data_IF_764318263705
#
_entry.id   IF_764318263705
#
_cell.length_a   1.000
_cell.length_b   1.000
_cell.length_c   1.000
_cell.angle_alpha   90.00
_cell.angle_beta   90.00
_cell.angle_gamma   90.00
#
_symmetry.space_group_name_H-M   'P 1'
#
loop_
_entity.id
_entity.type
_entity.pdbx_description
1 polymer ?
#
# COMPACT_ATOMS: atom_id res chain seq x y z
N UNK A 1 -3.68 -23.58 17.75
CA UNK A 1 -4.74 -22.91 16.94
C UNK A 1 -5.62 -21.88 17.44
N UNK A 2 -5.31 -20.11 16.99
CA UNK A 2 -6.94 -19.49 17.62
C UNK A 2 -7.44 -19.99 16.79
N UNK A 3 -9.23 -19.95 18.04
CA UNK A 3 -10.13 -20.74 17.85
C UNK A 3 -11.18 -19.85 17.21
N UNK A 4 -12.16 -19.98 16.24
CA UNK A 4 -13.28 -19.21 15.85
C UNK A 4 -13.62 -18.04 16.62
N UNK A 5 -13.36 -17.81 17.79
CA UNK A 5 -13.54 -16.93 18.86
C UNK A 5 -12.23 -16.01 18.43
N UNK A 6 -11.39 -16.39 17.91
CA UNK A 6 -10.13 -14.45 18.05
C UNK A 6 -10.75 -14.24 16.81
N UNK A 7 -11.20 -14.08 15.47
CA UNK A 7 -10.84 -13.60 14.65
C UNK A 7 -12.43 -12.93 14.38
N UNK A 8 -13.40 -12.79 15.30
CA UNK A 8 -15.09 -12.35 15.18
C UNK A 8 -14.77 -10.69 14.69
N UNK A 9 -13.60 -10.02 15.21
CA UNK A 9 -13.16 -8.66 14.93
C UNK A 9 -13.25 -8.27 13.33
N UNK A 10 -12.59 -9.21 12.65
CA UNK A 10 -12.10 -9.47 11.44
C UNK A 10 -13.21 -10.07 10.10
N UNK A 11 -14.77 -10.28 10.87
CA UNK A 11 -15.67 -10.89 10.87
C UNK A 11 -16.58 -9.65 9.61
N UNK A 12 -16.95 -9.86 8.26
CA UNK A 12 -17.55 -8.57 7.64
C UNK A 12 -18.86 -9.35 7.28
N UNK A 13 -19.99 -9.00 7.74
CA UNK A 13 -21.25 -9.77 7.10
C UNK A 13 -21.93 -9.10 5.98
N UNK A 14 -21.20 -8.22 5.20
CA UNK A 14 -22.11 -7.81 4.30
C UNK A 14 -21.92 -8.72 3.10
N UNK A 15 -22.79 -8.88 2.26
CA UNK A 15 -23.00 -9.40 0.83
C UNK A 15 -21.40 -9.18 0.12
N UNK A 16 -21.19 -9.79 -0.89
CA UNK A 16 -20.22 -9.24 -1.82
C UNK A 16 -20.70 -8.19 -2.52
N UNK A 17 -21.84 -8.13 -3.31
CA UNK A 17 -22.24 -7.05 -3.77
C UNK A 17 -22.59 -5.74 -2.73
N UNK A 18 -22.58 -5.64 -1.55
CA UNK A 18 -22.55 -4.85 -0.60
C UNK A 18 -21.69 -4.01 -1.00
N UNK A 19 -20.36 -4.85 -0.30
CA UNK A 19 -19.04 -4.19 -0.03
C UNK A 19 -18.34 -3.75 -1.55
N UNK A 20 -18.77 -4.03 -2.61
CA UNK A 20 -18.22 -3.84 -3.93
C UNK A 20 -18.92 -2.23 -4.02
N UNK A 21 -20.45 -2.09 -3.31
CA UNK A 21 -21.21 -1.39 -4.03
C UNK A 21 -20.54 0.44 -3.38
N UNK A 22 -20.14 -0.04 -1.68
CA UNK A 22 -19.62 0.70 -1.13
C UNK A 22 -18.50 0.99 -1.38
N UNK A 23 -17.48 0.34 -1.48
CA UNK A 23 -16.24 0.41 -2.14
C UNK A 23 -16.12 1.11 -3.49
N UNK A 24 -16.97 1.37 -4.63
CA UNK A 24 -17.60 1.80 -5.43
C UNK A 24 -17.68 3.41 -4.85
N UNK A 25 -18.53 3.38 -3.57
CA UNK A 25 -19.14 4.94 -3.70
C UNK A 25 -17.92 5.38 -2.98
N UNK A 26 -16.93 4.72 -1.67
CA UNK A 26 -15.74 5.30 -1.32
C UNK A 26 -14.91 5.89 -2.38
N UNK A 27 -14.67 5.30 -3.59
CA UNK A 27 -13.46 5.40 -4.60
C UNK A 27 -14.07 6.51 -4.94
N UNK A 28 -15.75 6.87 -5.66
CA UNK A 28 -16.69 8.43 -5.84
C UNK A 28 -16.42 9.45 -4.90
N UNK A 29 -16.13 9.38 -3.90
CA UNK A 29 -16.11 10.18 -2.94
C UNK A 29 -15.02 10.69 -2.79
N UNK A 30 -13.76 10.09 -3.11
CA UNK A 30 -12.15 10.52 -3.43
C UNK A 30 -12.05 10.61 -4.41
N UNK A 31 -12.92 10.83 -5.65
CA UNK A 31 -12.53 11.06 -6.83
C UNK A 31 -11.38 10.39 -7.83
N UNK A 32 -11.68 9.25 -7.11
CA UNK A 32 -10.81 8.13 -7.54
C UNK A 32 -11.80 8.06 -9.53
N UNK A 33 -10.21 7.81 -10.59
CA UNK A 33 -11.05 8.11 -11.37
C UNK A 33 -10.76 6.65 -12.50
N UNK A 34 -11.52 5.66 -12.94
CA UNK A 34 -10.79 4.57 -13.96
C UNK A 34 -11.34 5.01 -15.54
N UNK A 35 -11.92 5.80 -15.86
CA UNK A 35 -12.29 6.03 -17.23
C UNK A 35 -13.42 5.03 -18.10
N UNK A 36 -13.88 4.06 -17.25
CA UNK A 36 -14.08 2.81 -17.54
C UNK A 36 -13.66 1.81 -18.47
N UNK A 37 -12.14 2.46 -18.58
CA UNK A 37 -11.51 1.47 -19.12
C UNK A 37 -10.74 0.02 -18.50
N UNK A 38 -10.84 0.09 -17.59
CA UNK A 38 -10.52 -1.48 -16.49
C UNK A 38 -11.61 -1.72 -15.58
N UNK A 39 -11.71 -3.11 -15.10
CA UNK A 39 -12.66 -3.59 -14.33
C UNK A 39 -11.60 -4.02 -12.74
N UNK A 40 -12.80 -4.97 -11.88
CA UNK A 40 -12.08 -5.59 -11.01
C UNK A 40 -12.56 -6.66 -11.47
N UNK A 41 -11.67 -7.60 -11.44
CA UNK A 41 -12.88 -9.34 -11.64
C UNK A 41 -11.58 -10.12 -11.41
N UNK A 42 -12.23 -11.58 -11.47
CA UNK A 42 -11.35 -12.11 -11.41
C UNK A 42 -10.59 -12.72 -12.44
N UNK A 43 -8.83 -13.32 -12.46
CA UNK A 43 -8.23 -13.91 -13.08
C UNK A 43 -7.96 -15.29 -12.84
N UNK A 44 -7.87 -16.46 -13.39
CA UNK A 44 -7.53 -17.70 -13.45
C UNK A 44 -5.73 -16.74 -13.49
N UNK A 45 -5.44 -17.74 -12.17
CA UNK A 45 -3.84 -18.45 -12.60
C UNK A 45 -3.61 -19.91 -12.35
N UNK A 46 -2.85 -20.77 -13.16
CA UNK A 46 -1.68 -21.50 -13.46
C UNK A 46 -2.02 -22.35 -12.21
N UNK A 47 -2.51 -23.46 -11.76
CA UNK A 47 -2.49 -24.30 -10.39
C UNK A 47 -1.10 -25.06 -10.63
N UNK A 48 0.00 -25.12 -9.09
CA UNK A 48 1.18 -25.40 -9.29
C UNK A 48 1.13 -27.01 -9.61
N UNK A 49 1.90 -27.10 -10.57
CA UNK A 49 2.09 -28.38 -11.66
C UNK A 49 1.63 -29.79 -11.10
N UNK A 50 2.33 -30.54 -9.66
CA UNK A 50 1.47 -31.11 -9.01
C UNK A 50 0.74 -31.07 -7.93
N UNK A 51 -0.49 -30.14 -7.97
CA UNK A 51 -1.45 -30.43 -7.08
C UNK A 51 -2.92 -29.93 -7.65
N UNK A 52 -3.56 -31.09 -7.01
CA UNK A 52 -4.89 -31.71 -7.14
C UNK A 52 -5.31 -30.33 -6.38
N UNK A 53 -5.81 -28.90 -7.02
CA UNK A 53 -6.61 -28.22 -6.43
C UNK A 53 -7.70 -27.72 -7.16
N UNK A 54 -8.51 -27.11 -6.53
CA UNK A 54 -10.08 -27.09 -7.17
C UNK A 54 -9.74 -25.97 -7.86
N UNK A 55 -10.01 -25.42 -9.07
CA UNK A 55 -9.86 -25.09 -10.31
C UNK A 55 -9.99 -23.56 -9.60
N UNK A 56 -11.20 -23.43 -8.70
CA UNK A 56 -11.24 -21.80 -8.36
C UNK A 56 -11.14 -21.18 -7.48
N UNK A 57 -9.92 -21.96 -6.47
CA UNK A 57 -9.00 -21.83 -5.47
C UNK A 57 -7.80 -20.95 -6.25
N UNK A 58 -7.81 -21.06 -7.12
CA UNK A 58 -6.40 -20.41 -8.72
C UNK A 58 -6.94 -19.01 -9.04
N UNK A 59 -8.50 -18.35 -8.57
CA UNK A 59 -8.85 -17.32 -9.02
C UNK A 59 -8.37 -16.17 -8.05
N UNK A 60 -7.38 -15.11 -8.37
CA UNK A 60 -7.08 -14.05 -7.66
C UNK A 60 -8.03 -12.58 -8.34
N UNK A 61 -7.99 -11.79 -7.41
CA UNK A 61 -9.08 -10.39 -8.03
C UNK A 61 -7.86 -9.80 -8.75
N UNK A 62 -8.18 -9.31 -9.89
CA UNK A 62 -7.21 -8.49 -10.81
C UNK A 62 -7.72 -7.01 -11.47
N UNK A 63 -7.50 -6.15 -12.48
CA UNK A 63 -7.52 -5.58 -13.19
C UNK A 63 -8.05 -5.89 -14.23
N UNK A 64 -8.44 -5.89 -14.78
CA UNK A 64 -9.31 -6.52 -16.57
C UNK A 64 -9.42 -4.89 -17.20
N UNK A 65 -8.80 -5.12 -18.31
CA UNK A 65 -9.13 -4.20 -19.22
C UNK A 65 -10.74 -4.07 -19.87
N UNK A 66 -11.68 -3.09 -19.93
CA UNK A 66 -12.83 -3.51 -20.34
C UNK A 66 -12.64 -3.25 -22.15
N UNK A 67 -11.46 -2.41 -22.78
CA UNK A 67 -11.52 -1.86 -23.84
C UNK A 67 -10.16 -1.80 -24.24
N UNK A 68 -9.78 -1.28 -25.71
CA UNK A 68 -8.28 -2.30 -26.32
C UNK A 68 -7.64 -0.26 -25.84
N UNK A 69 -6.89 0.02 -25.05
CA UNK A 69 -6.07 0.84 -23.98
C UNK A 69 -4.98 0.97 -24.93
N UNK A 70 -4.61 1.81 -26.02
CA UNK A 70 -2.84 2.93 -26.29
C UNK A 70 -2.25 2.81 -25.43
N UNK A 71 -1.00 2.83 -26.01
CA UNK A 71 0.39 2.91 -24.74
C UNK A 71 0.22 4.69 -23.84
N UNK A 72 0.74 4.69 -23.05
CA UNK A 72 1.00 5.84 -22.46
C UNK A 72 -0.13 6.63 -22.02
N UNK A 73 -1.45 5.63 -21.84
CA UNK A 73 -2.53 5.98 -20.71
C UNK A 73 -2.70 6.02 -19.61
N UNK A 74 -3.63 6.89 -18.97
CA UNK A 74 -3.84 6.74 -17.29
C UNK A 74 -4.64 6.09 -17.28
N UNK A 75 -5.01 4.47 -17.27
CA UNK A 75 -6.11 3.64 -16.65
C UNK A 75 -6.84 4.07 -15.33
N UNK A 76 -5.30 4.28 -14.53
CA UNK A 76 -6.48 4.62 -13.09
C UNK A 76 -5.59 6.06 -12.64
N UNK A 77 -6.22 7.17 -12.41
CA UNK A 77 -6.09 8.37 -11.52
C UNK A 77 -6.60 8.31 -10.38
N UNK A 78 -5.39 8.53 -9.20
CA UNK A 78 -6.42 8.26 -7.96
C UNK A 78 -5.47 9.70 -7.33
N UNK A 79 -6.08 10.77 -6.46
CA UNK A 79 -5.69 11.57 -5.74
C UNK A 79 -5.00 11.14 -4.60
N UNK A 80 -4.10 11.44 -4.29
CA UNK A 80 -3.36 11.00 -2.57
C UNK A 80 -4.61 11.58 -1.42
N UNK A 81 -5.07 12.06 -1.17
CA UNK A 81 -6.49 11.83 -0.44
C UNK A 81 -7.65 10.50 -0.04
N UNK A 82 -7.63 9.95 -1.70
CA UNK A 82 -8.03 8.44 -1.65
C UNK A 82 -7.02 7.45 -1.01
N UNK A 83 -5.97 7.58 -1.22
CA UNK A 83 -4.77 6.39 -0.41
C UNK A 83 -5.37 5.82 0.82
N UNK A 84 -4.90 5.44 1.46
CA UNK A 84 -4.52 5.17 3.39
C UNK A 84 -3.37 5.08 3.40
N UNK A 85 -2.67 6.13 4.03
CA UNK A 85 -0.69 6.43 4.57
C UNK A 85 -1.01 6.56 5.16
N UNK A 86 0.17 7.04 6.16
CA UNK A 86 0.49 7.40 7.82
C UNK A 86 -0.33 8.54 8.24
N UNK A 87 0.20 9.89 6.67
CA UNK A 87 -0.75 10.96 7.14
C UNK A 87 -2.22 11.00 7.96
N UNK A 88 -2.94 9.80 7.31
CA UNK A 88 -4.30 9.77 7.38
C UNK A 88 -4.31 9.23 9.29
N UNK A 89 -3.26 8.85 9.76
CA UNK A 89 -3.78 8.17 10.45
C UNK A 89 -2.79 9.28 12.02
N UNK A 90 -2.02 10.30 11.12
CA UNK A 90 -1.98 11.00 12.31
C UNK A 90 -2.68 12.50 12.16
N UNK A 91 -3.83 12.45 11.41
CA UNK A 91 -4.51 13.78 11.19
C UNK A 91 -6.10 13.12 11.86
N UNK A 92 -5.93 11.75 12.40
CA UNK A 92 -7.22 11.43 13.25
C UNK A 92 -6.95 11.90 14.62
N UNK A 93 -7.32 12.57 15.09
CA UNK A 93 -6.64 12.95 16.37
C UNK A 93 -7.43 11.93 17.62
N UNK A 94 -8.41 11.68 17.16
CA UNK A 94 -9.22 10.54 18.47
C UNK A 94 -8.32 9.34 18.89
N UNK A 95 -7.50 8.56 17.41
CA UNK A 95 -6.91 7.61 17.33
C UNK A 95 -5.73 7.49 17.71
N UNK A 96 -4.81 9.47 17.34
CA UNK A 96 -3.93 9.75 17.92
C UNK A 96 -3.53 9.41 19.29
N UNK A 97 -4.47 10.57 20.21
CA UNK A 97 -4.80 10.48 21.32
C UNK A 97 -4.96 9.53 22.15
N UNK A 98 -5.16 8.23 21.83
CA UNK A 98 -5.55 7.06 22.46
C UNK A 98 -3.83 5.96 22.98
N UNK A 99 -3.21 6.58 21.73
CA UNK A 99 -1.72 6.22 21.87
C UNK A 99 -0.96 6.12 23.30
N UNK A 100 -0.22 5.22 23.99
CA UNK A 100 0.89 5.91 24.58
C UNK A 100 1.56 6.73 24.25
N UNK A 101 2.63 7.62 24.78
CA UNK A 101 3.10 8.89 25.33
C UNK A 101 4.09 8.24 24.51
N UNK A 102 4.68 6.92 25.06
CA UNK A 102 5.88 6.48 24.67
C UNK A 102 5.55 6.07 22.72
N UNK A 103 4.59 5.60 22.31
CA UNK A 103 4.14 4.96 21.42
C UNK A 103 4.03 6.03 20.24
N UNK A 104 3.54 7.40 20.77
CA UNK A 104 3.67 8.80 19.86
C UNK A 104 4.86 9.25 19.79
N UNK A 105 6.01 9.42 20.45
CA UNK A 105 6.89 9.86 20.64
C UNK A 105 7.80 8.97 19.45
N UNK A 106 8.04 7.24 19.64
CA UNK A 106 8.60 6.64 18.50
C UNK A 106 8.42 6.74 17.41
N UNK A 107 6.47 7.17 16.87
CA UNK A 107 5.66 6.82 15.40
C UNK A 107 5.98 8.44 15.05
N UNK A 108 6.21 9.38 15.77
CA UNK A 108 6.42 10.58 15.42
C UNK A 108 7.95 11.22 15.17
N UNK A 109 8.50 10.38 15.33
CA UNK A 109 9.99 10.48 15.15
C UNK A 109 10.43 10.42 13.55
N UNK A 110 11.38 10.86 12.90
CA UNK A 110 12.01 10.80 11.41
C UNK A 110 12.23 9.33 11.24
N UNK A 111 12.52 8.49 12.43
CA UNK A 111 12.36 7.40 11.78
C UNK A 111 11.28 6.30 10.90
N UNK A 112 9.77 7.30 10.98
CA UNK A 112 8.42 6.64 10.71
C UNK A 112 8.58 7.46 9.17
N UNK A 113 9.38 8.34 9.12
CA UNK A 113 9.36 9.16 7.41
C UNK A 113 10.70 8.23 6.35
N UNK A 114 11.37 7.84 7.31
CA UNK A 114 12.40 6.94 6.71
C UNK A 114 12.19 5.98 6.71
N UNK A 115 11.23 5.54 6.66
CA UNK A 115 11.03 3.94 6.22
C UNK A 115 12.09 3.17 7.09
N UNK A 116 11.88 3.53 8.20
CA UNK A 116 13.14 2.43 9.22
C UNK A 116 12.07 1.46 9.91
N UNK A 117 12.73 -0.02 10.20
CA UNK A 117 12.73 -0.68 10.89
C UNK A 117 11.93 -0.36 12.53
N UNK A 118 11.49 -1.13 13.44
CA UNK A 118 10.95 -0.86 14.70
C UNK A 118 11.99 -1.29 16.03
N UNK A 119 12.71 -2.42 15.14
CA UNK A 119 13.98 -3.25 15.99
C UNK A 119 14.86 -4.00 14.63
N UNK A 120 15.88 -4.16 14.99
CA UNK A 120 16.90 -4.63 14.14
C UNK A 120 16.27 -6.24 13.52
N UNK A 121 16.92 -5.92 12.11
CA UNK A 121 16.04 -7.28 11.35
C UNK A 121 14.53 -7.47 11.24
N UNK A 122 13.62 -6.91 12.31
CA UNK A 122 12.26 -6.52 12.05
C UNK A 122 11.34 -6.30 10.81
N UNK A 123 10.68 -7.22 10.42
CA UNK A 123 10.49 -6.66 8.92
C UNK A 123 9.80 -5.84 9.20
N UNK A 124 8.69 -5.27 10.07
CA UNK A 124 7.86 -4.59 10.49
C UNK A 124 8.77 -3.02 11.06
N UNK A 125 7.94 -1.76 9.88
CA UNK A 125 8.65 -0.28 9.88
C UNK A 125 7.69 0.53 10.72
N UNK A 126 8.23 1.55 10.66
CA UNK A 126 7.70 2.75 12.19
C UNK A 126 6.13 2.92 11.18
N UNK A 127 6.25 3.11 9.83
CA UNK A 127 4.77 4.00 9.50
C UNK A 127 4.21 2.94 8.80
N UNK A 128 4.51 1.95 8.71
CA UNK A 128 3.04 0.56 8.59
C UNK A 128 3.07 0.04 10.10
N UNK A 129 3.87 -0.45 11.36
CA UNK A 129 3.10 0.12 12.49
C UNK A 129 1.76 0.76 12.51
N UNK A 130 2.13 2.00 12.40
CA UNK A 130 1.00 2.98 12.46
C UNK A 130 0.28 3.06 11.48
N UNK A 131 0.46 2.72 10.14
CA UNK A 131 -0.65 2.35 9.65
C UNK A 131 -1.83 1.33 9.86
N UNK A 132 -0.81 0.14 10.45
CA UNK A 132 -1.95 -0.97 10.81
C UNK A 132 -2.40 -0.62 12.02
N UNK A 133 -2.18 -0.15 12.56
CA UNK A 133 -2.30 0.55 13.95
C UNK A 133 -3.66 1.16 14.06
N UNK A 134 -3.43 2.32 12.90
CA UNK A 134 -5.33 2.91 12.66
C UNK A 134 -5.85 2.43 11.84
N UNK A 135 -6.02 1.29 10.69
CA UNK A 135 -6.31 0.48 10.24
C UNK A 135 -7.40 -0.64 11.63
N UNK A 136 -6.94 -0.63 12.57
CA UNK A 136 -6.88 -1.55 13.59
C UNK A 136 -8.22 -0.75 14.28
N UNK A 137 -7.66 0.42 14.80
CA UNK A 137 -8.84 1.19 15.46
C UNK A 137 -9.92 1.22 14.72
N UNK A 138 -9.72 1.23 13.50
CA UNK A 138 -11.08 1.77 12.44
C UNK A 138 -11.82 0.55 12.43
N UNK A 139 -11.50 -0.78 12.17
CA UNK A 139 -12.12 -2.06 12.20
C UNK A 139 -12.50 -2.13 13.55
N UNK A 140 -11.93 -1.48 14.74
CA UNK A 140 -12.09 -2.03 15.98
C UNK A 140 -13.58 -1.24 16.22
N UNK A 141 -13.56 0.18 15.90
CA UNK A 141 -14.43 1.33 15.69
C UNK A 141 -16.38 0.68 15.13
N UNK A 142 -15.58 -0.24 14.15
CA UNK A 142 -16.81 -0.81 13.23
C UNK A 142 -17.66 -1.77 14.07
N UNK A 143 -16.99 -2.27 14.75
CA UNK A 143 -17.16 -3.98 15.65
C UNK A 143 -18.03 -3.17 17.01
N UNK A 144 -17.00 -2.45 17.87
CA UNK A 144 -17.77 -1.82 19.03
C UNK A 144 -18.77 -0.74 18.95
N UNK A 145 -18.29 0.58 17.99
CA UNK A 145 -18.68 1.62 17.95
C UNK A 145 -18.80 2.37 16.75
N UNK A 146 -19.90 1.74 16.75
CA UNK A 146 -20.25 2.38 14.69
C UNK A 146 -20.65 3.54 14.79
N UNK A 147 -21.34 4.04 15.35
CA UNK A 147 -21.62 5.36 15.68
C UNK A 147 -20.84 6.31 15.62
N UNK A 148 -19.43 6.18 16.67
CA UNK A 148 -18.40 7.39 16.87
C UNK A 148 -17.63 6.43 14.95
N UNK A 149 -17.26 5.70 14.53
CA UNK A 149 -16.92 5.96 13.70
C UNK A 149 -17.43 6.83 12.01
N UNK A 150 -18.70 6.92 12.26
CA UNK A 150 -19.33 7.87 11.00
C UNK A 150 -18.65 9.37 11.01
N UNK A 151 -18.13 9.36 12.55
CA UNK A 151 -17.97 11.01 12.63
C UNK A 151 -16.52 11.16 13.01
N UNK A 152 -15.82 9.70 12.72
CA UNK A 152 -14.47 9.79 13.08
C UNK A 152 -13.43 10.20 11.88
N UNK A 153 -12.91 11.13 11.73
CA UNK A 153 -11.84 12.11 10.31
C UNK A 153 -11.40 10.52 10.03
N UNK A 154 -11.64 10.38 8.02
CA UNK A 154 -11.13 9.16 7.69
C UNK A 154 -11.73 8.08 8.41
N UNK A 155 -13.28 7.74 8.72
CA UNK A 155 -13.24 6.51 9.07
C UNK A 155 -14.09 6.20 7.72
N UNK A 156 -14.71 6.83 7.25
CA UNK A 156 -14.96 5.95 5.59
C UNK A 156 -14.14 5.15 4.73
N UNK A 157 -12.83 5.33 5.19
CA UNK A 157 -11.97 4.20 4.67
C UNK A 157 -11.99 3.08 4.91
N UNK A 158 -12.63 2.26 6.07
CA UNK A 158 -13.63 1.30 6.17
C UNK A 158 -14.07 0.56 5.31
N UNK A 159 -14.59 1.28 4.33
CA UNK A 159 -15.07 0.68 3.24
C UNK A 159 -14.42 -0.01 2.07
N UNK A 160 -13.19 0.45 1.89
CA UNK A 160 -12.12 -0.13 1.57
C UNK A 160 -11.08 -1.01 2.46
N UNK A 161 -10.95 -0.75 3.26
CA UNK A 161 -10.69 -2.09 4.47
C UNK A 161 -11.75 -3.05 4.27
N UNK A 162 -12.80 -2.87 4.38
CA UNK A 162 -13.88 -3.70 4.16
C UNK A 162 -14.31 -4.78 2.65
N UNK A 163 -13.17 -4.09 1.56
CA UNK A 163 -13.30 -4.59 0.52
C UNK A 163 -12.16 -6.00 0.13
N UNK A 164 -11.12 -5.21 0.96
CA UNK A 164 -9.98 -6.22 1.23
C UNK A 164 -10.15 -7.39 1.54
N UNK A 165 -9.18 -8.77 1.04
CA UNK A 165 -9.42 -9.85 0.89
C UNK A 165 -9.21 -10.35 2.82
N UNK A 166 -9.90 -11.50 3.21
CA UNK A 166 -9.96 -11.44 4.57
C UNK A 166 -8.49 -12.85 4.36
N UNK A 167 -8.59 -13.81 3.09
CA UNK A 167 -7.23 -14.82 2.87
C UNK A 167 -7.13 -14.66 1.63
N UNK A 168 -6.19 -14.56 0.75
CA UNK A 168 -5.35 -13.79 -0.20
C UNK A 168 -4.10 -14.45 -0.16
N UNK A 169 -3.73 -15.29 -1.56
CA UNK A 169 -2.38 -15.88 -1.45
C UNK A 169 -1.63 -16.76 -0.10
N UNK A 170 -0.39 -16.33 -0.06
CA UNK A 170 0.57 -16.90 1.08
C UNK A 170 -0.03 -15.97 2.86
N UNK A 171 -1.05 -16.03 2.81
CA UNK A 171 -1.31 -15.04 4.37
C UNK A 171 -1.11 -15.86 5.64
N UNK A 172 -1.47 -16.95 5.36
CA UNK A 172 -0.73 -17.45 6.77
C UNK A 172 0.60 -17.88 6.98
N UNK A 173 1.37 -18.03 6.38
CA UNK A 173 2.97 -18.19 6.68
C UNK A 173 3.59 -16.38 6.97
N UNK A 174 3.00 -15.29 5.88
CA UNK A 174 3.08 -14.26 6.56
C UNK A 174 2.64 -13.44 7.55
N UNK A 175 1.56 -14.04 7.84
CA UNK A 175 0.95 -13.68 9.10
C UNK A 175 1.74 -14.36 10.52
N UNK A 176 2.00 -15.53 10.33
CA UNK A 176 2.97 -16.44 11.22
C UNK A 176 4.12 -15.37 11.79
N UNK A 177 4.93 -15.19 10.38
CA UNK A 177 6.18 -14.44 10.48
C UNK A 177 5.90 -12.89 11.53
N UNK A 178 4.91 -11.74 10.95
CA UNK A 178 4.46 -10.65 11.39
C UNK A 178 4.32 -10.79 13.06
N UNK A 179 3.67 -11.96 13.33
CA UNK A 179 3.02 -12.30 14.44
C UNK A 179 4.27 -12.02 15.76
N UNK A 180 5.39 -12.79 15.41
CA UNK A 180 6.52 -12.75 16.49
C UNK A 180 7.39 -11.87 16.47
N UNK A 181 7.14 -10.53 15.33
CA UNK A 181 7.44 -9.47 15.69
C UNK A 181 6.49 -8.27 16.62
N UNK A 182 5.15 -8.60 16.99
CA UNK A 182 4.59 -8.05 17.42
C UNK A 182 4.62 -7.65 19.71
N UNK A 183 5.67 -9.03 19.49
CA UNK A 183 5.96 -9.56 20.88
C UNK A 183 6.98 -8.65 21.37
N UNK A 184 7.84 -8.73 20.83
CA UNK A 184 9.52 -8.32 21.02
C UNK A 184 9.89 -6.61 21.58
N UNK A 185 9.20 -5.99 20.43
CA UNK A 185 9.40 -4.33 20.34
C UNK A 185 8.13 -3.76 21.81
N UNK A 186 9.00 -2.65 22.46
CA UNK A 186 7.90 -2.35 23.56
C UNK A 186 6.59 -1.40 23.07
N UNK A 187 7.24 -0.54 21.86
CA UNK A 187 6.25 0.04 20.94
C UNK A 187 5.06 -0.91 20.32
N UNK A 188 5.37 -2.12 20.20
CA UNK A 188 4.27 -2.81 19.56
C UNK A 188 3.34 -3.60 20.59
N UNK A 189 3.80 -3.55 22.42
CA UNK A 189 2.90 -3.72 23.47
C UNK A 189 2.52 -3.12 23.70
N UNK A 190 2.82 -1.65 23.67
CA UNK A 190 2.04 -0.23 24.23
C UNK A 190 1.36 -0.20 23.65
N UNK A 191 1.65 -0.47 22.50
CA UNK A 191 0.35 0.43 21.41
C UNK A 191 -0.86 -0.80 21.11
N UNK A 192 -0.77 -2.45 21.49
CA UNK A 192 -1.31 -3.19 21.42
C UNK A 192 -2.22 -3.17 23.00
N UNK A 193 -1.59 -2.40 24.17
CA UNK A 193 -2.07 -2.26 25.06
C UNK A 193 -3.25 -0.77 24.97
N UNK A 194 -2.52 0.18 24.50
CA UNK A 194 -3.43 1.36 24.13
C UNK A 194 -4.75 0.73 23.43
N UNK A 195 -4.52 0.17 22.57
CA UNK A 195 -5.87 -0.36 21.69
C UNK A 195 -6.72 -1.11 22.61
N UNK A 196 -6.25 -2.49 23.39
CA UNK A 196 -7.34 -3.14 23.76
C UNK A 196 -7.89 -2.77 24.98
N UNK A 197 -7.39 -1.56 25.67
CA UNK A 197 -8.02 -0.59 26.96
C UNK A 197 -8.83 0.58 26.30
N UNK A 198 -8.84 0.61 25.14
CA UNK A 198 -9.21 1.43 24.90
C UNK A 198 -10.81 1.32 24.66
N UNK A 199 -10.93 -0.01 23.42
CA UNK A 199 -12.07 -0.85 23.72
C UNK A 199 -12.37 -1.78 24.42
N UNK A 200 -12.09 -2.02 25.63
CA UNK A 200 -12.37 -3.10 26.67
C UNK A 200 -12.21 -4.29 26.05
N UNK A 201 -11.19 -4.38 25.63
CA UNK A 201 -10.63 -5.95 24.90
C UNK A 201 -9.72 -6.31 25.52
N UNK A 202 -9.12 -7.48 25.56
CA UNK A 202 -7.86 -7.90 25.60
C UNK A 202 -7.19 -8.03 24.43
N UNK A 203 -5.85 -7.73 24.93
CA UNK A 203 -4.68 -7.98 23.70
C UNK A 203 -4.73 -9.07 22.44
N UNK A 204 -5.76 -10.35 22.96
CA UNK A 204 -5.20 -11.30 22.62
C UNK A 204 -6.76 -11.30 21.37
N UNK A 205 -7.21 -10.39 21.36
CA UNK A 205 -8.38 -10.17 20.22
C UNK A 205 -8.12 -8.98 19.79
N UNK A 206 -7.31 -8.21 20.25
CA UNK A 206 -7.04 -6.59 19.01
C UNK A 206 -6.12 -7.72 18.24
N UNK A 207 -4.95 -8.86 18.52
CA UNK A 207 -3.62 -8.70 17.63
C UNK A 207 -3.88 -9.17 16.57
N UNK A 208 -4.97 -10.42 16.49
CA UNK A 208 -4.89 -10.82 15.01
C UNK A 208 -5.84 -9.43 13.94
N UNK A 209 -6.30 -8.38 14.46
CA UNK A 209 -6.58 -7.58 13.58
C UNK A 209 -5.89 -6.59 13.17
N UNK A 210 -4.56 -6.83 13.96
CA UNK A 210 -2.94 -5.81 14.00
C UNK A 210 -2.31 -6.85 12.62
N UNK A 211 -2.69 -7.96 13.25
CA UNK A 211 -1.58 -8.80 11.85
C UNK A 211 -2.54 -9.06 10.36
N UNK A 212 -3.75 -8.66 10.50
CA UNK A 212 -4.58 -9.02 9.44
C UNK A 212 -3.82 -7.57 8.04
N UNK A 213 -4.38 -6.26 9.54
CA UNK A 213 -3.32 -5.19 8.94
C UNK A 213 -2.35 -5.22 8.35
N UNK A 214 -1.47 -5.87 8.88
CA UNK A 214 -0.13 -6.20 8.31
C UNK A 214 0.08 -6.57 6.93
N UNK A 215 -0.63 -7.54 6.91
CA UNK A 215 -0.97 -8.82 6.26
C UNK A 215 -0.93 -7.54 5.05
N UNK A 216 -2.25 -6.68 4.96
CA UNK A 216 -2.84 -6.04 4.15
C UNK A 216 -1.79 -5.10 3.68
N UNK A 217 -1.13 -4.44 4.48
CA UNK A 217 -0.37 -3.39 3.89
C UNK A 217 1.29 -4.26 3.23
N UNK A 218 1.71 -5.43 3.68
CA UNK A 218 2.62 -6.11 2.97
C UNK A 218 2.13 -6.39 1.56
N UNK A 219 1.23 -7.04 1.40
CA UNK A 219 0.59 -7.61 0.41
C UNK A 219 0.22 -6.61 -0.63
N UNK A 220 -0.31 -5.55 -0.40
CA UNK A 220 -1.04 -4.30 -0.93
C UNK A 220 -0.21 -3.16 -1.05
N UNK A 221 0.72 -2.71 -0.68
CA UNK A 221 1.57 -1.39 -0.15
C UNK A 221 1.59 -1.61 -1.95
N UNK A 222 1.77 -0.24 -2.09
CA UNK A 222 2.22 1.01 -3.42
C UNK A 222 3.39 1.58 -2.62
N UNK A 223 4.99 1.22 -3.72
CA UNK A 223 5.89 2.11 -2.91
C UNK A 223 6.12 3.59 -3.52
N UNK A 224 5.22 4.66 -2.63
CA UNK A 224 5.16 5.79 -3.41
C UNK A 224 6.62 6.76 -2.90
N UNK A 225 7.86 7.22 -3.85
CA UNK A 225 8.91 8.25 -3.49
C UNK A 225 9.06 9.16 -4.22
N UNK A 226 7.62 9.68 -4.69
CA UNK A 226 7.33 10.69 -5.23
C UNK A 226 7.67 11.88 -4.41
N UNK A 227 8.20 12.82 -4.22
CA UNK A 227 8.65 13.88 -2.91
C UNK A 227 7.23 14.57 -2.91
N UNK A 228 6.65 15.11 -4.19
CA UNK A 228 5.45 16.16 -3.94
C UNK A 228 4.32 15.43 -3.24
N UNK A 229 3.86 14.00 -3.26
CA UNK A 229 2.79 12.92 -2.68
C UNK A 229 3.50 12.88 -1.31
N UNK A 230 4.33 12.89 -0.86
CA UNK A 230 4.87 12.78 0.36
C UNK A 230 4.52 13.85 1.33
N UNK A 231 5.22 14.77 0.48
CA UNK A 231 5.26 16.17 1.44
C UNK A 231 3.44 16.59 1.56
N UNK A 232 2.84 16.37 0.24
CA UNK A 232 1.10 16.59 0.50
C UNK A 232 0.85 15.54 1.42
N UNK A 233 1.07 14.52 1.33
CA UNK A 233 0.68 13.32 2.52
C UNK A 233 0.80 13.82 3.99
N UNK A 234 1.98 14.00 3.93
CA UNK A 234 2.17 14.61 5.53
C UNK A 234 2.35 15.77 5.45
N UNK A 235 1.28 16.78 5.19
CA UNK A 235 1.75 18.42 5.29
C UNK A 235 0.41 18.01 6.85
N UNK A 236 0.86 18.94 7.46
CA UNK A 236 0.31 19.46 9.04
C UNK A 236 -0.01 18.15 9.54
N UNK A 237 1.29 17.58 10.01
CA UNK A 237 1.46 16.02 10.74
C UNK A 237 3.19 16.32 11.37
N UNK A 238 3.56 15.77 12.39
CA UNK A 238 4.96 15.62 12.61
C UNK A 238 5.85 15.81 11.54
N UNK A 239 5.59 15.04 10.95
CA UNK A 239 6.73 14.93 9.72
C UNK A 239 6.41 15.53 8.00
N UNK A 240 5.87 16.42 8.75
CA UNK A 240 5.91 17.56 7.49
C UNK A 240 7.22 17.96 6.54
N UNK A 241 8.08 18.14 7.57
CA UNK A 241 9.39 18.22 7.47
C UNK A 241 10.93 17.53 7.37
N UNK A 242 10.54 16.33 6.88
CA UNK A 242 11.08 15.16 6.94
C UNK A 242 12.05 15.33 5.34
N UNK A 243 11.50 15.63 4.36
CA UNK A 243 12.46 15.98 3.29
C UNK A 243 13.04 17.10 2.79
N UNK A 244 13.05 18.37 4.02
CA UNK A 244 13.18 19.67 3.61
C UNK A 244 14.78 19.70 2.68
N UNK A 245 15.62 18.97 3.51
CA UNK A 245 16.95 18.19 3.10
C UNK A 245 17.13 17.38 2.10
N UNK A 246 16.98 18.18 0.67
CA UNK A 246 16.85 17.67 -0.34
C UNK A 246 18.19 16.95 -0.52
N UNK A 247 19.36 17.40 -0.26
CA UNK A 247 20.60 16.83 -0.49
C UNK A 247 20.91 15.48 0.32
N UNK A 248 20.11 15.26 1.54
CA UNK A 248 20.43 13.91 2.10
C UNK A 248 19.18 13.35 2.18
N UNK A 249 18.64 13.48 1.20
CA UNK A 249 16.71 12.56 0.87
C UNK A 249 17.14 12.23 -0.27
N UNK A 250 17.13 13.13 -1.41
CA UNK A 250 17.06 12.62 -2.85
C UNK A 250 17.40 10.86 -3.19
N UNK A 251 16.68 10.62 -4.13
CA UNK A 251 17.11 9.65 -4.81
C UNK A 251 18.17 9.77 -5.61
N UNK A 252 19.67 8.68 -5.74
CA UNK A 252 20.91 9.05 -6.94
C UNK A 252 19.90 8.60 -8.03
N UNK A 253 20.33 9.59 -9.11
CA UNK A 253 19.39 9.63 -10.59
C UNK A 253 20.17 8.14 -10.79
N UNK A 254 19.26 7.31 -11.61
CA UNK A 254 19.10 6.43 -12.60
C UNK A 254 20.11 6.96 -13.73
N UNK A 255 21.22 6.11 -13.83
CA UNK A 255 22.08 6.18 -14.95
C UNK A 255 21.29 5.68 -16.28
N UNK A 256 21.78 6.72 -17.46
CA UNK A 256 20.88 6.87 -17.93
C UNK A 256 21.23 5.41 -19.20
N UNK A 257 19.87 4.78 -20.22
CA UNK A 257 20.19 3.22 -20.24
C UNK A 257 21.47 3.88 -21.58
N UNK A 258 22.31 2.75 -21.54
CA UNK A 258 23.44 2.88 -22.64
C UNK A 258 22.89 2.85 -24.00
N UNK A 259 22.91 3.66 -24.98
CA UNK A 259 23.23 3.83 -26.21
C UNK A 259 21.93 2.83 -27.20
N UNK A 260 21.01 3.65 -27.99
CA UNK A 260 20.71 3.43 -29.07
C UNK A 260 22.25 3.65 -29.87
N UNK A 261 22.18 2.76 -31.05
CA UNK A 261 23.45 3.11 -32.15
C UNK A 261 23.36 4.16 -32.94
N UNK A 262 24.80 5.06 -32.87
CA UNK A 262 24.40 6.16 -34.08
C UNK A 262 25.43 6.67 -34.30
N UNK A 263 27.06 6.61 -34.75
CA UNK A 263 27.89 7.22 -35.13
C UNK A 263 27.61 8.90 -35.18
N UNK A 264 28.40 9.53 -34.70
CA UNK A 264 29.85 10.32 -35.66
C UNK A 264 30.81 10.89 -34.55
N UNK A 265 31.91 11.40 -35.28
CA UNK A 265 33.14 11.61 -34.66
C UNK A 265 33.20 12.86 -34.55
N UNK A 266 34.71 13.19 -33.14
CA UNK A 266 34.92 14.14 -33.12
C UNK A 266 35.27 14.40 -31.54
N UNK A 267 36.26 14.05 -31.46
CA UNK A 267 37.32 14.46 -29.72
C UNK A 267 37.40 15.87 -29.47
N UNK A 268 37.18 16.35 -28.17
CA UNK A 268 37.48 17.30 -27.62
C UNK A 268 36.77 17.28 -25.76
N UNK A 269 37.64 16.96 -24.93
CA UNK A 269 37.49 17.32 -23.52
C UNK A 269 36.60 17.48 -22.89
N UNK A 270 36.12 16.99 -22.06
CA UNK A 270 36.11 17.56 -20.37
C UNK A 270 34.73 17.70 -19.96
N UNK A 271 34.07 16.87 -19.28
CA UNK A 271 33.14 17.12 -18.08
C UNK A 271 33.01 15.54 -17.48
N UNK A 272 33.58 14.81 -16.79
CA UNK A 272 32.99 13.81 -16.11
C UNK A 272 31.27 14.30 -15.02
N UNK A 273 30.74 14.15 -16.20
CA UNK A 273 29.11 14.58 -15.20
C UNK A 273 28.82 13.56 -13.99
N UNK A 274 29.42 14.10 -12.96
CA UNK A 274 28.76 13.51 -11.86
C UNK A 274 27.31 13.34 -12.04
N UNK A 275 26.79 12.01 -11.53
CA UNK A 275 25.21 11.63 -11.69
C UNK A 275 24.91 12.41 -10.60
N UNK A 276 23.70 13.86 -11.04
CA UNK A 276 23.06 14.33 -10.35
C UNK A 276 22.01 13.80 -9.32
N UNK A 277 21.36 13.93 -8.04
CA UNK A 277 20.76 13.30 -7.63
C UNK A 277 19.02 13.92 -8.01
N UNK A 278 17.71 12.52 -8.25
CA UNK A 278 16.82 13.20 -8.69
C UNK A 278 15.81 13.92 -7.58
N UNK A 279 15.89 14.82 -7.73
CA UNK A 279 15.32 15.90 -6.97
C UNK A 279 13.65 16.06 -6.44
N UNK A 280 12.81 14.70 -7.49
CA UNK A 280 11.74 14.74 -7.67
C UNK A 280 11.49 13.42 -6.59
N UNK A 281 12.31 12.32 -6.66
CA UNK A 281 11.97 11.04 -5.70
C UNK A 281 12.78 11.12 -4.57
N UNK A 282 12.03 10.41 -3.82
CA UNK A 282 12.95 10.34 -2.28
C UNK A 282 13.72 8.99 -1.87
N UNK A 283 15.05 8.99 -1.44
CA UNK A 283 15.38 7.52 -1.31
C UNK A 283 15.00 6.24 -0.93
N UNK A 284 13.98 6.16 0.34
CA UNK A 284 13.34 5.63 0.51
C UNK A 284 11.49 5.36 0.29
N UNK A 285 11.14 4.89 -0.02
CA UNK A 285 10.01 4.68 -0.94
C UNK A 285 8.71 4.46 0.92
N UNK A 286 7.78 4.94 0.67
CA UNK A 286 6.56 5.37 1.76
C UNK A 286 5.44 4.13 1.20
N UNK A 287 5.24 3.33 2.53
CA UNK A 287 3.78 2.37 1.44
C UNK A 287 2.70 2.99 1.71
N UNK A 288 1.91 3.29 0.54
CA UNK A 288 0.52 4.24 0.68
C UNK A 288 -0.13 2.42 0.35
N UNK A 289 -1.66 2.49 0.93
CA UNK A 289 -2.34 1.30 0.42
C UNK A 289 -3.46 2.38 -0.88
N UNK A 290 -3.14 2.15 -1.47
CA UNK A 290 -3.75 2.81 -3.44
C UNK A 290 -5.10 1.92 -3.88
N UNK A 291 -6.43 2.24 -3.30
CA UNK A 291 -7.50 1.86 -3.82
C UNK A 291 -7.48 1.75 -5.36
N UNK A 292 -7.87 0.62 -6.05
CA UNK A 292 -7.94 -0.22 -7.11
C UNK A 292 -6.78 -0.30 -7.98
N UNK A 293 -5.27 0.58 -7.86
CA UNK A 293 -4.17 0.40 -8.22
C UNK A 293 -3.36 -1.17 -7.21
N UNK A 294 -3.97 -1.13 -6.13
CA UNK A 294 -3.59 -2.10 -5.35
C UNK A 294 -4.37 -3.61 -5.91
N UNK A 295 -5.10 -3.21 -6.80
CA UNK A 295 -5.80 -4.68 -7.08
C UNK A 295 -4.75 -5.09 -8.55
N UNK A 296 -4.01 -4.14 -9.01
CA UNK A 296 -2.85 -4.43 -9.96
C UNK A 296 -2.26 -5.80 -9.81
N UNK A 297 -2.14 -6.87 -10.70
CA UNK A 297 -1.23 -8.28 -10.12
C UNK A 297 0.05 -8.03 -10.60
N UNK A 298 1.24 -8.66 -9.50
CA UNK A 298 2.19 -9.09 -10.45
C UNK A 298 2.67 -10.27 -11.75
N UNK A 299 3.42 -9.65 -12.30
CA UNK A 299 4.00 -10.10 -13.58
C UNK A 299 5.22 -9.81 -14.23
N UNK A 300 6.23 -10.05 -14.45
CA UNK A 300 7.77 -9.64 -15.06
C UNK A 300 7.37 -9.18 -16.20
N UNK A 301 6.16 -9.40 -17.00
CA UNK A 301 5.33 -8.59 -17.79
C UNK A 301 4.63 -7.85 -18.15
N UNK A 302 5.24 -7.11 -17.09
CA UNK A 302 4.76 -5.54 -17.02
C UNK A 302 3.99 -5.17 -17.91
N UNK A 303 2.44 -4.54 -17.92
CA UNK A 303 1.84 -3.86 -18.99
C UNK A 303 1.47 -2.21 -18.32
N UNK A 304 1.38 -2.19 -17.41
CA UNK A 304 1.29 -1.12 -16.82
C UNK A 304 2.35 -0.64 -15.52
N UNK A 305 2.62 0.57 -15.17
CA UNK A 305 3.22 0.86 -14.13
C UNK A 305 2.64 1.93 -13.16
N UNK A 306 2.75 2.43 -11.86
CA UNK A 306 2.63 3.62 -10.93
C UNK A 306 3.62 4.69 -11.69
N UNK A 307 2.68 6.02 -11.74
CA UNK A 307 3.32 7.46 -12.60
C UNK A 307 3.06 8.27 -11.08
N UNK A 308 3.64 9.10 -11.03
CA UNK A 308 3.21 10.45 -10.05
C UNK A 308 3.96 11.57 -11.30
N UNK A 309 2.37 12.28 -12.61
CA UNK A 309 2.72 13.42 -13.68
C UNK A 309 3.23 14.44 -12.39
N UNK A 310 4.11 14.84 -12.83
CA UNK A 310 4.44 16.16 -12.81
C UNK A 310 3.28 17.47 -13.37
N UNK A 311 2.70 17.90 -12.64
CA UNK A 311 1.56 18.76 -12.26
C UNK A 311 1.10 19.31 -13.94
N UNK A 312 0.51 18.34 -14.28
CA UNK A 312 -0.88 18.87 -15.40
C UNK A 312 -1.64 18.66 -14.92
N UNK A 313 -2.90 20.27 -15.01
CA UNK A 313 -3.72 20.91 -15.08
C UNK A 313 -5.11 19.46 -14.72
N UNK A 314 -5.38 19.01 -13.58
CA UNK A 314 -6.02 18.09 -12.83
C UNK A 314 -6.84 19.04 -12.29
N UNK A 315 -8.62 19.13 -12.11
CA UNK A 315 -9.12 19.95 -11.07
C UNK A 315 -9.34 19.25 -9.71
N UNK A 316 -8.47 18.49 -9.49
CA UNK A 316 -8.05 18.09 -8.01
C UNK A 316 -6.68 18.68 -7.04
N UNK A 317 -7.58 18.99 -5.68
CA UNK A 317 -6.56 19.51 -4.76
C UNK A 317 -5.38 18.44 -4.59
N UNK A 318 -4.19 18.83 -5.33
CA UNK A 318 -2.70 17.80 -4.67
C UNK A 318 -2.68 16.58 -5.68
N UNK A 319 -1.53 16.31 -5.71
CA UNK A 319 -0.57 15.07 -6.88
C UNK A 319 -1.64 13.90 -6.72
N UNK A 320 -1.53 13.36 -7.98
CA UNK A 320 -2.25 12.08 -8.39
C UNK A 320 -1.45 11.08 -8.87
N UNK A 321 -1.77 9.82 -7.85
CA UNK A 321 -1.09 8.70 -8.60
C UNK A 321 -1.61 8.34 -9.88
N UNK A 322 -1.27 8.14 -10.89
CA UNK A 322 -1.75 6.82 -12.22
C UNK A 322 -1.38 5.51 -12.04
N UNK A 323 -2.21 5.15 -12.62
CA UNK A 323 -1.73 3.52 -13.16
C UNK A 323 -1.90 3.27 -14.58
N UNK A 324 -0.24 3.78 -15.26
CA UNK A 324 -0.10 3.79 -16.76
C UNK A 324 0.09 2.76 -17.63
N UNK A 325 -0.53 3.31 -18.73
CA UNK A 325 0.37 1.62 -19.67
C UNK A 325 1.33 1.60 -20.80
N UNK A 326 2.61 0.63 -20.17
CA UNK A 326 3.70 0.96 -20.65
C UNK A 326 3.63 0.18 -22.42
N UNK A 327 2.97 -0.20 -22.86
CA UNK A 327 2.15 -0.71 -24.04
C UNK A 327 0.73 -0.37 -24.47
N UNK A 328 0.33 -0.68 -25.58
CA UNK A 328 -1.21 -0.92 -25.72
C UNK A 328 -1.83 -2.40 -25.09
N UNK A 329 -2.73 -2.36 -24.41
CA UNK A 329 -3.41 -3.67 -23.67
C UNK A 329 -4.71 -3.78 -24.31
N UNK A 330 -4.71 -5.19 -24.34
CA UNK A 330 -6.24 -5.38 -25.63
C UNK A 330 -7.67 -5.59 -24.66
N UNK A 331 -8.61 -5.27 -25.16
CA UNK A 331 -9.81 -5.67 -24.37
C UNK A 331 -9.63 -7.00 -23.84
N UNK A 332 -10.13 -7.42 -22.53
CA UNK A 332 -10.53 -8.49 -21.55
C UNK A 332 -8.74 -9.01 -20.86
N UNK A 333 -7.15 -8.25 -21.52
CA UNK A 333 -5.90 -8.65 -20.62
C UNK A 333 -6.43 -8.07 -19.42
N UNK A 334 -5.60 -8.27 -18.64
CA UNK A 334 -4.90 -8.39 -17.08
C UNK A 334 -4.11 -7.18 -17.24
N UNK A 335 -4.56 -6.23 -16.20
CA UNK A 335 -3.01 -4.71 -16.25
C UNK A 335 -2.72 -5.32 -14.78
N UNK A 336 -1.26 -5.78 -15.43
CA UNK A 336 -0.18 -6.25 -13.86
C UNK A 336 1.55 -4.80 -14.03
N UNK A 337 1.97 -5.18 -12.78
CA UNK A 337 3.09 -4.39 -13.17
C UNK A 337 4.10 -5.06 -11.98
N UNK A 338 5.23 -4.73 -12.04
CA UNK A 338 6.16 -5.27 -11.56
C UNK A 338 6.09 -4.83 -10.06
N UNK A 339 6.41 -5.71 -9.33
CA UNK A 339 6.18 -5.22 -7.68
C UNK A 339 7.87 -5.04 -7.13
N UNK A 340 8.59 -4.95 -7.94
CA UNK A 340 9.88 -4.28 -7.02
C UNK A 340 10.66 -4.87 -6.16
N UNK A 341 9.79 -6.31 -5.70
CA UNK A 341 10.36 -7.00 -4.48
C UNK A 341 11.87 -7.95 -4.78
N UNK A 342 12.46 -8.42 -4.01
CA UNK A 342 13.23 -9.09 -4.24
C UNK A 342 12.79 -10.75 -4.11
N UNK A 343 13.63 -11.91 -5.02
CA UNK A 343 12.94 -13.12 -5.17
C UNK A 343 12.06 -13.58 -3.56
N UNK A 344 12.41 -13.43 -2.70
CA UNK A 344 12.62 -14.24 -1.52
C UNK A 344 11.34 -12.90 -0.83
N UNK A 345 11.23 -11.85 -0.96
CA UNK A 345 10.43 -11.49 -0.37
C UNK A 345 8.89 -11.74 -1.74
N UNK A 346 8.86 -11.53 -2.37
CA UNK A 346 7.94 -11.70 -3.28
C UNK A 346 7.22 -13.54 -3.08
N UNK A 347 8.11 -14.33 -2.38
CA UNK A 347 7.75 -16.11 -1.87
C UNK A 347 6.95 -15.57 -0.28
N UNK A 348 7.86 -14.85 0.02
CA UNK A 348 6.76 -14.33 1.55
C UNK A 348 5.72 -13.67 1.56
N UNK A 349 5.65 -12.79 1.02
CA UNK A 349 4.64 -11.70 1.03
C UNK A 349 3.60 -12.41 0.37
N UNK A 350 3.52 -13.23 -0.95
CA UNK A 350 2.77 -13.05 -1.88
C UNK A 350 2.59 -14.78 -2.25
N UNK A 351 3.39 -15.42 -1.58
CA UNK A 351 3.13 -17.08 -2.35
C UNK A 351 4.11 -17.14 -2.97
N UNK A 352 4.44 -16.43 -3.97
CA UNK A 352 4.70 -16.74 -5.46
C UNK A 352 5.97 -18.18 -5.06
N UNK A 353 5.57 -18.89 -5.97
CA UNK A 353 6.82 -20.31 -6.03
C UNK A 353 7.28 -20.31 -7.50
N UNK A 354 8.22 -20.02 -8.11
CA UNK A 354 8.63 -20.83 -9.29
C UNK A 354 8.28 -19.61 -10.10
N UNK A 355 9.10 -18.38 -10.38
CA UNK A 355 9.44 -17.62 -11.28
C UNK A 355 10.45 -17.74 -11.92
N UNK A 356 11.76 -18.56 -11.11
CA UNK A 356 12.79 -18.49 -11.78
C UNK A 356 12.96 -19.57 -12.79
N UNK A 357 12.14 -20.86 -13.38
CA UNK A 357 12.29 -21.88 -14.65
C UNK A 357 12.05 -20.92 -15.81
#
# INVERSE_FOLDING_TARGET
MPSYESRHMLRVLDSPQTLANSFIDYCKRHHVKTRGWCRIGYVRRSPPRNANVNPDSCRLRGLIANEDIAKDESVVMMPVTACLHPGAAFRCEPFWRLLAPEVQSALSSVSCAYNSRIADRSLIRHNQLLLALYMTYLMLLRNCDAAQLSTTPGGDAIEYINFMPRNEGNFEQLAAHLACWLDAPEICRSAQASLASHFQLTQAEVRPVIIYALCMIYSRMVPVDHRACLQYALQSTPLAHAWDDVEATAAPAALPPSSSAGNDGGASGGSVHSGGANTSLVRDPISFLCPVIDMCNHSDHENVAVMVPDRDNLPVTGPVICLRTLRPVTKGEELTMTYGAAPHELKLIWGMQDIFQ
#
